data_IF_421231426295
#
_entry.id   IF_421231426295
#
_cell.length_a   1.000
_cell.length_b   1.000
_cell.length_c   1.000
_cell.angle_alpha   90.00
_cell.angle_beta   90.00
_cell.angle_gamma   90.00
#
_symmetry.space_group_name_H-M   'P 1'
#
loop_
_entity.id
_entity.type
_entity.pdbx_description
1 polymer ?
#
# COMPACT_ATOMS: atom_id res chain seq x y z
N UNK A 1 6.27 -49.11 27.68
CA UNK A 1 6.39 -49.86 25.92
C UNK A 1 5.07 -49.82 26.12
N UNK A 2 4.33 -49.26 25.07
CA UNK A 2 3.34 -49.91 24.49
C UNK A 2 3.19 -48.82 22.95
N UNK A 3 2.89 -49.44 21.86
CA UNK A 3 2.71 -48.40 20.81
C UNK A 3 1.66 -48.01 20.83
N UNK A 4 0.70 -46.70 20.05
CA UNK A 4 -0.49 -46.73 19.95
C UNK A 4 0.07 -45.14 18.39
N UNK A 5 -0.26 -45.65 17.54
CA UNK A 5 -1.37 -45.74 16.99
C UNK A 5 -1.40 -44.83 15.80
N UNK A 6 -1.08 -44.18 14.23
CA UNK A 6 -1.80 -43.04 14.01
C UNK A 6 -3.36 -42.93 13.87
N UNK A 7 -3.59 -41.58 14.14
CA UNK A 7 -4.59 -41.27 13.87
C UNK A 7 -5.15 -40.08 12.72
N UNK A 8 -6.12 -40.36 11.71
CA UNK A 8 -5.97 -39.24 10.79
C UNK A 8 -6.79 -38.45 11.65
N UNK A 9 -6.47 -37.25 11.32
CA UNK A 9 -7.39 -36.09 12.01
C UNK A 9 -8.13 -35.97 10.66
N UNK A 10 -9.51 -36.20 10.88
CA UNK A 10 -10.88 -35.83 9.89
C UNK A 10 -10.71 -34.12 9.73
N UNK A 11 -11.40 -33.79 9.05
CA UNK A 11 -12.06 -32.49 8.88
C UNK A 11 -12.97 -32.06 10.15
N UNK A 12 -12.75 -31.48 11.30
CA UNK A 12 -13.63 -31.26 11.84
C UNK A 12 -14.91 -29.91 11.55
N UNK A 13 -16.01 -30.65 11.24
CA UNK A 13 -17.60 -29.37 10.57
C UNK A 13 -17.56 -28.83 11.11
N UNK A 14 -17.04 -27.65 11.46
CA UNK A 14 -17.58 -26.65 12.37
C UNK A 14 -19.03 -26.31 12.66
N UNK A 15 -19.80 -26.78 11.58
CA UNK A 15 -20.43 -26.85 11.81
C UNK A 15 -21.64 -28.25 13.19
N UNK A 16 -21.06 -28.95 13.23
CA UNK A 16 -21.45 -29.86 14.16
C UNK A 16 -21.05 -29.62 15.97
N UNK A 17 -19.88 -28.29 16.04
CA UNK A 17 -19.32 -28.08 17.09
C UNK A 17 -20.45 -26.73 17.28
N UNK A 18 -21.14 -25.91 16.39
CA UNK A 18 -21.94 -24.81 16.77
C UNK A 18 -23.09 -25.61 17.15
N UNK A 19 -23.78 -26.39 16.61
CA UNK A 19 -25.04 -27.34 16.65
C UNK A 19 -25.06 -27.70 18.30
N UNK A 20 -24.10 -28.28 18.22
CA UNK A 20 -23.80 -28.79 20.19
C UNK A 20 -23.90 -27.77 21.52
N UNK A 21 -23.17 -26.77 21.08
CA UNK A 21 -23.47 -25.56 21.77
C UNK A 21 -24.28 -24.61 22.17
N UNK A 22 -25.60 -24.62 20.87
CA UNK A 22 -26.36 -23.39 21.09
C UNK A 22 -27.49 -23.98 21.08
N UNK A 23 -27.83 -24.75 20.70
CA UNK A 23 -29.14 -26.33 20.01
C UNK A 23 -30.06 -25.52 18.86
N UNK A 24 -30.28 -26.66 17.90
CA UNK A 24 -30.61 -26.57 16.82
C UNK A 24 -31.95 -25.73 16.25
N UNK A 25 -32.73 -24.92 17.38
CA UNK A 25 -33.58 -24.21 17.37
C UNK A 25 -33.50 -22.62 16.72
N UNK A 26 -32.34 -22.32 17.95
CA UNK A 26 -31.92 -20.67 18.01
C UNK A 26 -31.55 -20.59 16.75
N UNK A 27 -30.39 -21.38 15.71
CA UNK A 27 -29.67 -21.17 14.78
C UNK A 27 -30.50 -21.12 13.75
N UNK A 28 -31.45 -22.02 13.84
CA UNK A 28 -32.66 -21.72 12.48
C UNK A 28 -33.46 -19.96 12.35
N UNK A 29 -34.21 -19.61 13.42
CA UNK A 29 -34.62 -18.32 13.82
C UNK A 29 -33.46 -17.35 13.71
N UNK A 30 -32.47 -17.20 13.88
CA UNK A 30 -31.24 -16.05 13.69
C UNK A 30 -30.98 -16.37 12.18
N UNK A 31 -30.84 -17.14 11.71
CA UNK A 31 -30.29 -17.16 9.98
C UNK A 31 -31.24 -16.17 8.95
N UNK A 32 -32.67 -16.84 9.31
CA UNK A 32 -33.42 -15.75 8.13
C UNK A 32 -33.56 -13.72 8.23
N UNK A 33 -33.46 -13.80 9.98
CA UNK A 33 -32.75 -12.06 10.17
C UNK A 33 -31.68 -11.63 9.59
N UNK A 34 -30.89 -12.11 8.97
CA UNK A 34 -29.45 -11.59 8.71
C UNK A 34 -29.85 -11.81 7.21
N UNK A 35 -30.28 -10.63 6.44
CA UNK A 35 -29.82 -10.09 5.46
C UNK A 35 -28.25 -9.35 4.93
N UNK A 36 -26.96 -9.88 5.74
CA UNK A 36 -26.02 -9.72 5.11
C UNK A 36 -25.92 -9.99 3.72
N UNK A 37 -25.02 -9.34 2.84
CA UNK A 37 -24.50 -9.43 1.88
C UNK A 37 -23.13 -10.73 1.72
N UNK A 38 -23.48 -12.03 2.49
CA UNK A 38 -22.48 -12.74 2.58
C UNK A 38 -22.03 -12.99 1.33
N UNK A 39 -22.48 -13.20 -0.09
CA UNK A 39 -21.90 -14.02 -0.94
C UNK A 39 -20.80 -13.14 -1.53
N UNK A 40 -20.67 -12.08 -1.72
CA UNK A 40 -19.74 -11.12 -2.45
C UNK A 40 -18.17 -11.33 -1.36
N UNK A 41 -18.68 -11.14 0.19
CA UNK A 41 -17.33 -11.45 1.13
C UNK A 41 -16.35 -12.94 0.75
N UNK A 42 -17.47 -13.76 1.03
CA UNK A 42 -17.11 -15.20 1.01
C UNK A 42 -16.67 -15.76 -0.48
N UNK A 43 -17.30 -15.21 -1.92
CA UNK A 43 -16.76 -15.57 -2.68
C UNK A 43 -15.23 -14.92 -2.78
N UNK A 44 -14.96 -13.42 -2.55
CA UNK A 44 -13.79 -12.75 -2.77
C UNK A 44 -12.45 -13.84 -1.79
N UNK A 45 -12.93 -14.39 -0.58
CA UNK A 45 -12.26 -14.90 0.12
C UNK A 45 -11.49 -16.61 -0.22
N UNK A 46 -12.37 -16.79 -1.38
CA UNK A 46 -11.79 -18.20 -2.16
C UNK A 46 -11.04 -17.89 -3.72
N UNK A 47 -10.99 -16.97 -3.99
CA UNK A 47 -10.24 -16.26 -5.16
C UNK A 47 -8.86 -16.45 -4.43
N UNK A 48 -8.34 -17.28 -5.98
CA UNK A 48 -6.55 -17.83 -5.60
C UNK A 48 -5.85 -17.43 -6.99
N UNK A 49 -4.47 -17.36 -6.88
CA UNK A 49 -3.75 -17.74 -7.81
C UNK A 49 -2.77 -18.94 -8.15
N UNK A 50 -3.38 -19.16 -9.32
CA UNK A 50 -2.65 -20.68 -9.62
C UNK A 50 -0.91 -20.20 -10.38
N UNK A 51 -0.16 -20.48 -10.03
CA UNK A 51 1.05 -19.85 -10.52
C UNK A 51 1.80 -20.97 -10.82
N UNK A 52 2.97 -21.20 -12.55
CA UNK A 52 3.30 -22.10 -12.95
C UNK A 52 5.01 -21.07 -13.24
N UNK A 53 5.70 -21.67 -12.21
CA UNK A 53 7.03 -20.41 -12.11
C UNK A 53 8.20 -21.44 -13.26
N UNK A 54 9.28 -20.64 -13.56
CA UNK A 54 10.45 -21.01 -14.01
C UNK A 54 10.21 -20.82 -15.53
N UNK A 55 9.00 -19.89 -16.04
CA UNK A 55 9.41 -19.59 -17.21
C UNK A 55 9.75 -18.14 -17.64
N UNK A 56 10.98 -17.33 -18.36
CA UNK A 56 11.67 -16.42 -18.69
C UNK A 56 10.53 -15.37 -18.70
N UNK A 57 10.04 -14.24 -17.97
CA UNK A 57 9.36 -13.08 -18.50
C UNK A 57 10.01 -11.95 -19.57
N UNK A 58 9.12 -11.77 -20.11
CA UNK A 58 9.30 -10.73 -22.05
C UNK A 58 8.68 -10.07 -21.67
N UNK A 59 8.81 -8.91 -22.48
CA UNK A 59 8.14 -7.99 -22.86
C UNK A 59 8.35 -6.42 -22.10
N UNK A 60 6.75 -5.93 -22.33
CA UNK A 60 6.94 -4.69 -21.53
C UNK A 60 5.96 -4.74 -20.75
N UNK A 61 5.97 -3.81 -19.66
CA UNK A 61 4.98 -3.33 -18.24
C UNK A 61 4.96 -1.86 -18.61
N UNK A 62 4.21 -1.40 -18.23
CA UNK A 62 4.00 0.04 -18.43
C UNK A 62 3.13 0.36 -17.21
N UNK A 63 3.68 0.86 -15.58
CA UNK A 63 3.41 1.31 -14.69
C UNK A 63 1.96 2.00 -14.51
N UNK A 64 1.30 1.37 -13.63
CA UNK A 64 -0.17 2.40 -13.29
C UNK A 64 0.32 3.70 -12.61
N UNK A 65 -1.23 4.11 -11.98
CA UNK A 65 -0.95 5.51 -11.40
C UNK A 65 -0.77 5.06 -10.23
N UNK A 66 -0.17 5.66 -9.24
CA UNK A 66 0.43 5.30 -7.78
C UNK A 66 -1.00 5.41 -7.20
N UNK A 67 -0.87 4.26 -6.75
CA UNK A 67 -2.13 3.97 -5.42
C UNK A 67 -2.17 5.33 -4.49
N UNK A 68 -1.09 5.29 -3.98
CA UNK A 68 -0.80 5.92 -2.53
C UNK A 68 -0.94 7.68 -2.53
N UNK A 69 -0.88 7.87 -3.75
CA UNK A 69 -0.69 9.36 -4.41
C UNK A 69 -2.54 9.81 -5.09
N UNK A 70 -3.16 8.35 -5.69
CA UNK A 70 -4.68 8.75 -5.85
C UNK A 70 -5.64 8.76 -4.19
N UNK A 71 -5.24 8.05 -3.24
CA UNK A 71 -5.85 8.23 -2.41
C UNK A 71 -6.45 9.65 -1.54
N UNK A 72 -5.33 10.27 -1.37
CA UNK A 72 -5.00 11.67 -0.27
C UNK A 72 -5.74 12.82 -1.68
N UNK A 73 -5.09 12.56 -2.92
CA UNK A 73 -5.56 13.12 -4.12
C UNK A 73 -7.22 13.14 -4.13
N UNK A 74 -7.78 12.43 -3.94
CA UNK A 74 -9.04 11.80 -3.98
C UNK A 74 -9.75 12.58 -2.54
N UNK A 75 -9.37 12.58 -1.15
CA UNK A 75 -9.46 13.14 -0.25
C UNK A 75 -9.57 14.95 -0.63
N UNK A 76 -8.20 15.16 -0.76
CA UNK A 76 -7.98 16.63 -1.21
C UNK A 76 -9.06 17.59 -2.04
N UNK A 77 -9.80 16.70 -3.10
CA UNK A 77 -10.66 17.19 -4.02
C UNK A 77 -12.04 17.83 -3.23
N UNK A 78 -12.10 16.80 -1.87
CA UNK A 78 -13.17 18.34 -0.93
C UNK A 78 -12.98 19.50 -0.63
N UNK A 79 -11.78 19.70 -0.56
CA UNK A 79 -11.37 21.89 -0.33
C UNK A 79 -11.49 22.41 -1.28
N UNK A 80 -11.83 21.84 -3.23
CA UNK A 80 -11.94 22.51 -4.07
C UNK A 80 -13.34 22.98 -3.94
N UNK A 81 -13.29 24.19 -4.64
CA UNK A 81 -14.57 25.02 -4.98
C UNK A 81 -15.46 24.34 -6.26
N UNK A 82 -14.14 24.00 -7.05
CA UNK A 82 -14.84 23.68 -8.66
C UNK A 82 -14.37 22.31 -8.52
N UNK A 83 -14.91 21.24 -9.60
CA UNK A 83 -14.92 19.95 -10.28
C UNK A 83 -13.03 20.21 -10.06
N UNK A 84 -12.87 18.87 -9.87
CA UNK A 84 -11.20 18.32 -9.79
C UNK A 84 -11.48 16.79 -11.06
N UNK A 85 -10.67 17.17 -11.80
CA UNK A 85 -10.28 15.97 -13.07
C UNK A 85 -8.88 15.35 -12.28
N UNK A 86 -8.83 14.04 -11.85
CA UNK A 86 -8.00 13.11 -11.44
C UNK A 86 -7.71 12.39 -12.80
N UNK A 87 -6.61 12.16 -13.29
CA UNK A 87 -5.90 11.58 -14.36
C UNK A 87 -4.78 9.99 -13.61
N UNK A 88 -4.75 9.00 -14.50
CA UNK A 88 -3.93 8.46 -14.23
C UNK A 88 -4.00 7.57 -12.80
N UNK A 89 -5.24 7.65 -12.77
CA UNK A 89 -6.27 6.38 -11.01
C UNK A 89 -6.09 4.91 -11.33
N UNK A 90 -5.57 4.17 -10.86
CA UNK A 90 -5.51 2.95 -10.92
C UNK A 90 -6.48 2.11 -10.77
N UNK A 91 -7.22 1.39 -11.21
CA UNK A 91 -8.69 0.86 -11.32
C UNK A 91 -8.44 -0.30 -10.10
N UNK A 92 -8.71 0.01 -8.76
CA UNK A 92 -8.27 -0.86 -7.84
C UNK A 92 -9.26 -0.57 -6.42
N UNK A 93 -9.47 -1.75 -5.78
CA UNK A 93 -10.93 -1.64 -5.01
C UNK A 93 -10.61 -0.58 -3.84
N UNK A 94 -9.25 -0.26 -3.41
CA UNK A 94 -8.78 1.01 -2.59
C UNK A 94 -9.32 2.27 -3.11
N UNK A 95 -9.29 2.60 -4.57
CA UNK A 95 -9.00 4.16 -5.15
C UNK A 95 -11.29 3.79 -5.42
N UNK A 96 -11.67 2.65 -5.42
CA UNK A 96 -13.47 2.53 -5.67
C UNK A 96 -13.88 2.75 -3.84
N UNK A 97 -13.62 2.30 -3.00
CA UNK A 97 -14.01 2.83 -1.46
C UNK A 97 -13.56 4.64 -1.51
N UNK A 98 -12.33 4.56 -1.68
CA UNK A 98 -12.65 6.05 -1.46
C UNK A 98 -13.38 7.32 -1.93
N UNK A 99 -13.71 6.95 -3.78
CA UNK A 99 -14.80 7.25 -4.08
C UNK A 99 -16.44 7.51 -3.70
N UNK A 100 -16.55 6.02 -3.08
CA UNK A 100 -18.08 5.91 -2.42
C UNK A 100 -18.17 6.67 -1.26
N UNK A 101 -16.70 6.70 -0.03
CA UNK A 101 -16.93 8.16 0.80
C UNK A 101 -17.16 9.22 0.42
N UNK A 102 -16.23 9.55 -0.34
CA UNK A 102 -16.53 10.89 -1.46
C UNK A 102 -17.93 11.19 -2.06
N UNK A 103 -18.79 10.11 -2.68
CA UNK A 103 -20.13 10.23 -3.09
C UNK A 103 -20.72 10.52 -1.53
N UNK A 104 -20.71 9.21 -0.75
CA UNK A 104 -21.45 9.74 0.48
C UNK A 104 -21.49 10.85 1.34
N UNK A 105 -20.19 11.32 0.90
CA UNK A 105 -20.42 13.02 2.19
C UNK A 105 -21.01 13.98 1.13
N UNK A 106 -21.79 13.47 -0.29
CA UNK A 106 -22.47 13.86 -0.52
C UNK A 106 -22.13 14.80 -2.62
N UNK A 107 -20.17 14.47 -2.70
CA UNK A 107 -19.79 14.90 -3.64
C UNK A 107 -20.27 13.96 -5.15
N UNK A 108 -20.55 14.62 -6.21
CA UNK A 108 -20.38 13.55 -7.58
C UNK A 108 -19.21 13.12 -7.99
N UNK A 109 -18.81 12.22 -8.55
CA UNK A 109 -17.75 11.35 -9.00
C UNK A 109 -18.12 10.89 -10.26
N UNK A 110 -17.77 11.55 -11.73
CA UNK A 110 -17.75 11.17 -12.75
C UNK A 110 -16.48 10.30 -13.53
N UNK A 111 -16.65 9.24 -13.97
CA UNK A 111 -15.81 8.42 -14.55
C UNK A 111 -15.64 8.84 -16.38
N UNK A 112 -14.47 9.94 -16.48
CA UNK A 112 -14.30 10.34 -18.13
C UNK A 112 -13.77 8.57 -18.81
N UNK A 113 -12.78 8.28 -18.63
CA UNK A 113 -12.38 7.30 -19.33
C UNK A 113 -12.11 6.23 -18.04
N UNK A 114 -11.11 5.25 -18.59
CA UNK A 114 -10.62 4.38 -17.74
C UNK A 114 -9.74 4.44 -16.64
N UNK A 115 -8.98 5.52 -16.54
CA UNK A 115 -8.23 6.14 -15.66
C UNK A 115 -8.50 7.46 -15.33
N UNK A 116 -9.06 7.83 -15.67
CA UNK A 116 -10.02 9.31 -16.15
C UNK A 116 -11.32 9.86 -14.95
N UNK A 117 -10.94 10.51 -13.82
CA UNK A 117 -12.45 10.97 -12.79
C UNK A 117 -12.28 11.84 -12.75
N UNK A 118 -13.79 12.78 -12.51
CA UNK A 118 -13.89 14.03 -12.15
C UNK A 118 -14.94 14.26 -10.74
N UNK A 119 -14.34 14.32 -9.85
CA UNK A 119 -14.72 15.13 -8.41
C UNK A 119 -15.35 16.38 -8.70
N UNK A 120 -16.48 16.19 -8.44
CA UNK A 120 -17.22 17.61 -8.05
C UNK A 120 -17.62 17.69 -6.69
N UNK A 121 -17.27 18.50 -5.39
CA UNK A 121 -17.41 18.95 -4.19
C UNK A 121 -18.43 19.65 -3.58
N UNK A 122 -18.79 20.31 -4.77
CA UNK A 122 -19.62 21.46 -4.37
C UNK A 122 -21.26 21.25 -3.92
N UNK A 123 -21.48 19.56 -3.86
CA UNK A 123 -23.02 19.71 -3.31
C UNK A 123 -22.45 18.73 -1.89
N UNK A 124 -21.51 18.38 -1.24
CA UNK A 124 -21.18 17.74 -0.41
C UNK A 124 -21.88 18.55 1.59
N UNK A 125 -21.86 17.90 2.21
CA UNK A 125 -22.87 18.52 3.08
C UNK A 125 -22.80 17.60 4.11
N UNK A 126 -22.35 16.47 4.43
CA UNK A 126 -22.46 15.81 5.31
C UNK A 126 -20.17 15.56 5.53
N UNK A 127 -20.04 15.41 7.01
CA UNK A 127 -19.45 15.51 7.89
C UNK A 127 -18.52 14.46 8.43
N UNK A 128 -19.28 13.09 7.89
CA UNK A 128 -19.34 11.98 8.58
C UNK A 128 -19.24 10.43 7.46
N UNK A 129 -17.56 10.03 8.02
CA UNK A 129 -17.37 8.57 6.82
C UNK A 129 -18.02 7.70 7.68
N UNK A 130 -18.93 6.86 6.75
CA UNK A 130 -19.73 5.71 7.66
C UNK A 130 -18.37 4.75 7.89
N UNK A 131 -18.86 3.91 8.90
CA UNK A 131 -18.11 2.83 9.57
C UNK A 131 -18.03 1.63 8.64
N UNK A 132 -19.29 1.17 7.62
CA UNK A 132 -18.60 0.14 6.72
C UNK A 132 -17.53 0.45 5.94
N UNK A 133 -17.69 1.58 4.93
CA UNK A 133 -16.24 2.34 4.61
C UNK A 133 -14.87 2.20 4.95
N UNK A 134 -15.05 3.36 6.06
CA UNK A 134 -14.01 3.09 6.87
C UNK A 134 -13.35 2.02 7.30
N UNK A 135 -14.50 1.11 7.60
CA UNK A 135 -13.05 -0.52 7.84
C UNK A 135 -12.85 -0.81 6.74
N UNK A 136 -12.88 -0.61 5.36
CA UNK A 136 -12.55 -1.39 3.90
C UNK A 136 -11.06 -0.71 3.81
N UNK A 137 -10.98 0.85 4.17
CA UNK A 137 -9.71 1.16 3.85
C UNK A 137 -9.22 2.15 4.29
N UNK A 138 -7.76 2.28 4.79
CA UNK A 138 -7.09 2.49 6.27
C UNK A 138 -7.14 4.34 5.58
N UNK A 139 -6.84 4.58 4.37
CA UNK A 139 -7.20 6.07 3.75
C UNK A 139 -8.20 6.51 4.08
N UNK A 140 -9.14 5.71 4.94
CA UNK A 140 -10.90 7.06 4.78
C UNK A 140 -9.79 7.73 6.30
N UNK A 141 -9.33 8.02 6.95
CA UNK A 141 -8.65 8.84 7.83
C UNK A 141 -8.54 10.09 6.80
N UNK A 142 -7.92 9.74 5.95
CA UNK A 142 -7.47 11.18 5.01
C UNK A 142 -8.64 12.42 4.73
N UNK A 143 -9.81 12.20 5.08
CA UNK A 143 -11.08 12.88 4.77
C UNK A 143 -10.96 13.29 6.40
N UNK A 144 -10.29 13.57 7.24
CA UNK A 144 -10.50 14.33 8.32
C UNK A 144 -9.77 15.38 8.15
N UNK A 145 -8.40 15.66 7.31
CA UNK A 145 -8.13 17.09 7.62
C UNK A 145 -8.96 17.95 6.77
N UNK A 146 -9.10 17.32 5.29
CA UNK A 146 -10.41 17.79 4.54
C UNK A 146 -11.46 18.95 4.95
N UNK A 147 -12.18 17.70 5.68
CA UNK A 147 -13.62 17.50 5.98
C UNK A 147 -13.49 18.95 6.96
N UNK A 148 -12.31 18.80 8.14
CA UNK A 148 -12.64 20.16 9.26
C UNK A 148 -11.96 21.17 8.92
N UNK A 149 -11.38 21.32 7.86
CA UNK A 149 -10.59 22.71 7.19
C UNK A 149 -11.77 22.77 6.20
N UNK A 150 -12.46 22.71 5.69
CA UNK A 150 -13.72 23.16 4.90
C UNK A 150 -14.77 23.45 5.64
N UNK A 151 -15.52 22.35 6.68
CA UNK A 151 -16.24 22.38 7.35
C UNK A 151 -16.58 22.53 8.96
N UNK A 152 -15.52 22.87 9.22
CA UNK A 152 -15.22 22.97 10.74
C UNK A 152 -15.59 21.38 11.67
N UNK A 153 -15.85 20.74 11.13
CA UNK A 153 -16.36 19.01 11.97
C UNK A 153 -16.31 18.17 10.66
N UNK A 154 -15.46 16.55 11.59
CA UNK A 154 -15.11 15.66 10.67
C UNK A 154 -15.33 14.58 11.82
N UNK A 155 -16.39 13.59 11.39
CA UNK A 155 -16.42 12.06 11.94
C UNK A 155 -16.16 10.95 11.36
N UNK A 156 -14.86 10.56 12.04
CA UNK A 156 -14.95 8.98 11.45
C UNK A 156 -14.68 8.07 12.33
N UNK A 157 -14.97 6.38 11.63
CA UNK A 157 -14.97 5.69 13.01
C UNK A 157 -13.32 5.12 12.85
N UNK A 158 -13.17 4.28 13.73
CA UNK A 158 -11.43 3.75 13.55
C UNK A 158 -11.43 3.00 12.14
N UNK A 159 -10.08 3.06 12.00
CA UNK A 159 -9.94 3.13 10.03
C UNK A 159 -9.30 1.88 10.06
N UNK A 160 -9.79 0.95 9.07
CA UNK A 160 -9.43 -0.39 8.50
C UNK A 160 -8.37 -0.55 7.90
N UNK A 161 -7.80 -1.32 7.45
CA UNK A 161 -6.66 -1.53 6.37
C UNK A 161 -5.65 -2.71 6.86
N UNK A 162 -4.41 -3.13 6.27
CA UNK A 162 -3.88 -4.52 6.28
C UNK A 162 -3.21 -4.58 7.80
N UNK A 163 -2.64 -5.31 8.50
CA UNK A 163 -2.77 -5.56 9.57
C UNK A 163 -1.24 -6.28 9.24
N UNK A 164 -0.10 -5.09 9.61
CA UNK A 164 0.84 -5.18 9.32
C UNK A 164 1.73 -4.81 10.29
N UNK A 165 1.57 -4.46 11.35
CA UNK A 165 1.57 -3.94 12.84
C UNK A 165 0.98 -2.93 13.62
N UNK A 166 1.60 -2.55 15.06
CA UNK A 166 0.59 -1.13 15.25
C UNK A 166 0.65 0.26 14.55
N UNK A 167 -0.31 0.74 13.81
CA UNK A 167 -0.37 1.68 12.37
C UNK A 167 -0.87 2.90 13.23
N UNK A 168 -0.56 3.67 13.79
CA UNK A 168 -0.82 4.68 15.06
C UNK A 168 -1.93 5.72 14.09
N UNK A 169 -2.25 6.45 14.48
CA UNK A 169 -3.19 7.44 14.37
C UNK A 169 -2.95 8.77 15.20
N UNK A 170 -1.64 8.83 16.11
CA UNK A 170 -1.90 9.58 16.73
C UNK A 170 -1.13 11.11 16.35
N UNK A 171 -0.70 10.75 15.14
CA UNK A 171 -0.05 12.44 14.11
C UNK A 171 -0.61 12.67 13.30
N UNK A 172 -2.09 12.42 13.59
CA UNK A 172 -3.08 12.94 12.59
C UNK A 172 -3.19 13.63 14.10
N UNK A 173 -4.17 13.12 15.33
CA UNK A 173 -4.74 13.99 16.19
C UNK A 173 -3.56 14.70 16.21
N UNK A 174 -2.57 15.35 16.65
CA UNK A 174 -1.38 15.87 16.91
C UNK A 174 -1.33 16.74 15.99
N UNK A 175 -1.18 16.66 14.77
CA UNK A 175 -1.03 17.61 13.70
C UNK A 175 -2.93 18.68 13.22
N UNK A 176 -3.75 18.27 13.37
CA UNK A 176 -4.79 19.05 13.90
C UNK A 176 -5.37 19.10 15.07
N UNK A 177 -4.44 19.09 16.31
CA UNK A 177 -5.06 19.75 17.50
C UNK A 177 -3.88 20.94 17.35
N UNK A 178 -2.91 21.18 17.14
CA UNK A 178 -1.80 21.91 17.08
C UNK A 178 -3.06 23.01 15.82
N UNK A 179 -3.25 22.49 14.84
CA UNK A 179 -3.78 23.54 14.15
C UNK A 179 -4.89 24.20 14.53
N UNK A 180 -5.60 23.65 15.84
CA UNK A 180 -6.50 24.31 16.31
C UNK A 180 -7.72 23.45 16.76
N UNK A 181 -7.50 22.32 16.32
CA UNK A 181 -9.07 21.24 16.16
C UNK A 181 -8.92 20.74 17.51
N UNK A 182 -10.53 20.90 17.77
CA UNK A 182 -10.64 20.31 19.18
C UNK A 182 -11.00 18.58 18.63
N UNK A 183 -10.72 17.90 19.64
CA UNK A 183 -10.65 16.46 19.30
C UNK A 183 -11.20 15.97 20.43
N UNK A 184 -12.06 14.99 19.91
CA UNK A 184 -13.09 13.95 20.56
C UNK A 184 -13.48 12.26 20.61
N UNK A 185 -12.28 11.66 21.36
CA UNK A 185 -11.81 9.80 21.25
C UNK A 185 -12.81 9.06 22.22
N UNK A 186 -14.28 9.03 21.69
CA UNK A 186 -15.36 8.19 22.38
C UNK A 186 -15.46 7.07 21.01
N UNK A 187 -16.28 6.74 20.40
CA UNK A 187 -16.78 5.37 19.90
C UNK A 187 -16.55 6.12 18.76
N UNK A 188 -15.76 7.08 17.92
CA UNK A 188 -15.38 7.60 16.69
C UNK A 188 -14.35 8.68 16.99
N UNK A 189 -13.88 8.88 15.73
CA UNK A 189 -12.62 10.40 15.63
C UNK A 189 -13.43 11.34 15.50
N UNK A 190 -13.76 11.73 16.55
CA UNK A 190 -14.61 13.84 16.30
C UNK A 190 -13.31 14.65 16.11
N UNK A 191 -13.20 15.17 15.20
CA UNK A 191 -12.39 16.96 14.94
C UNK A 191 -13.50 17.51 14.77
N UNK A 192 -13.08 19.18 15.44
CA UNK A 192 -14.11 20.21 15.57
C UNK A 192 -13.60 21.55 15.31
N UNK A 193 -13.58 22.88 14.51
CA UNK A 193 -12.86 23.47 14.58
C UNK A 193 -13.71 25.00 14.37
N UNK A 194 -13.59 26.09 14.95
CA UNK A 194 -14.53 27.58 14.38
C UNK A 194 -13.88 27.92 13.46
N UNK A 195 -12.38 27.89 13.25
CA UNK A 195 -11.30 27.93 12.06
C UNK A 195 -9.74 27.19 12.54
N UNK A 196 -9.21 26.62 11.93
CA UNK A 196 -7.78 26.36 11.94
C UNK A 196 -7.16 27.80 11.52
N UNK A 197 -5.87 27.55 12.60
CA UNK A 197 -4.76 28.21 12.36
C UNK A 197 -3.19 27.75 11.86
N UNK A 198 -2.47 28.71 11.08
CA UNK A 198 -1.14 28.35 11.08
C UNK A 198 -0.35 28.26 12.18
N UNK A 199 0.62 27.64 12.56
CA UNK A 199 1.95 27.15 13.41
C UNK A 199 2.51 26.79 13.13
N UNK A 200 3.58 26.55 13.70
CA UNK A 200 5.07 25.81 13.60
C UNK A 200 4.41 24.17 14.47
N UNK A 201 4.18 22.96 13.56
CA UNK A 201 3.92 21.94 13.73
C UNK A 201 5.07 21.03 13.97
N UNK A 202 5.26 19.89 14.84
CA UNK A 202 6.23 19.24 14.52
C UNK A 202 5.64 18.04 15.13
N UNK A 203 5.46 16.73 13.27
CA UNK A 203 5.11 15.87 13.94
C UNK A 203 6.00 14.38 14.53
N UNK A 204 5.22 13.96 15.63
CA UNK A 204 5.80 12.96 16.42
C UNK A 204 6.81 11.64 15.39
N UNK A 205 6.09 11.29 14.50
CA UNK A 205 6.72 10.62 13.47
C UNK A 205 6.53 11.44 12.22
N UNK A 206 7.14 11.05 11.51
CA UNK A 206 7.30 11.16 9.68
C UNK A 206 6.20 10.38 9.04
N UNK A 207 4.78 10.41 9.35
CA UNK A 207 4.12 10.20 9.09
C UNK A 207 2.94 9.77 7.77
N UNK A 208 3.33 8.92 6.54
CA UNK A 208 2.73 9.64 5.20
C UNK A 208 1.32 10.35 5.66
N UNK A 209 0.42 9.18 6.12
CA UNK A 209 -1.05 10.12 5.96
C UNK A 209 -0.89 10.88 7.04
N UNK A 210 -0.38 11.30 8.39
CA UNK A 210 -0.53 12.53 8.67
C UNK A 210 0.07 13.31 8.46
N UNK A 211 1.09 13.59 7.46
CA UNK A 211 1.06 14.63 6.84
C UNK A 211 0.41 14.98 5.88
N UNK A 212 -0.13 13.98 4.98
CA UNK A 212 -1.09 14.25 4.12
C UNK A 212 -2.64 15.45 4.86
N UNK A 213 -2.56 14.59 5.83
CA UNK A 213 -3.67 15.34 6.49
C UNK A 213 -3.27 16.55 7.26
N UNK A 214 -2.48 16.69 7.51
CA UNK A 214 -1.70 18.21 8.08
C UNK A 214 -1.55 18.80 6.86
N UNK A 215 -1.20 18.82 6.05
CA UNK A 215 -1.25 19.34 4.38
C UNK A 215 -2.78 19.98 4.10
N UNK A 216 -3.72 19.16 4.30
CA UNK A 216 -4.91 19.35 3.45
C UNK A 216 -5.22 20.11 4.58
N UNK A 217 -5.37 20.29 5.63
CA UNK A 217 -5.78 21.61 6.96
C UNK A 217 -5.24 22.37 6.58
N UNK A 218 -3.23 22.46 6.86
CA UNK A 218 -3.03 24.09 6.38
C UNK A 218 -3.06 24.25 5.46
N UNK A 219 -3.45 23.92 4.62
CA UNK A 219 -3.86 24.93 3.04
C UNK A 219 -4.99 26.12 2.90
N UNK A 220 -6.14 25.43 4.01
CA UNK A 220 -6.90 26.59 3.92
C UNK A 220 -6.79 26.88 5.56
N UNK A 221 -5.86 26.63 6.74
CA UNK A 221 -5.87 27.48 7.99
C UNK A 221 -5.74 28.81 7.69
N UNK A 222 -5.59 30.49 8.93
CA UNK A 222 -5.49 31.18 8.24
C UNK A 222 -4.09 31.45 8.70
N UNK A 223 -2.84 32.00 8.09
CA UNK A 223 -1.49 32.21 8.07
C UNK A 223 -0.72 31.15 7.86
N UNK A 224 0.39 30.73 8.57
CA UNK A 224 1.71 30.57 7.80
C UNK A 224 1.62 29.13 8.84
N UNK A 225 1.84 27.65 8.27
CA UNK A 225 1.51 26.69 8.76
C UNK A 225 3.46 26.36 8.70
N UNK A 226 4.30 26.07 9.38
CA UNK A 226 5.19 25.10 9.37
C UNK A 226 5.49 24.20 10.04
N UNK A 227 5.13 22.98 9.03
CA UNK A 227 5.56 21.73 9.24
C UNK A 227 6.63 20.95 9.20
N UNK A 228 7.01 20.03 10.50
CA UNK A 228 8.55 19.63 10.59
C UNK A 228 8.13 18.23 10.55
N UNK A 229 9.13 17.42 10.81
CA UNK A 229 9.19 16.00 10.52
C UNK A 229 8.03 15.21 9.83
N UNK A 230 8.04 15.80 8.82
CA UNK A 230 7.20 16.00 7.28
C UNK A 230 7.72 14.24 6.67
N UNK A 231 6.47 13.73 6.36
CA UNK A 231 6.93 12.83 5.33
C UNK A 231 7.23 13.18 3.91
N UNK A 232 7.98 12.79 3.13
CA UNK A 232 8.58 13.27 1.63
C UNK A 232 8.69 12.25 1.15
N UNK A 233 7.92 11.13 0.80
CA UNK A 233 7.39 10.12 -0.35
C UNK A 233 6.75 10.85 -1.15
N UNK A 234 7.22 10.39 -3.02
CA UNK A 234 7.01 11.16 -4.02
C UNK A 234 5.40 10.55 -4.38
N UNK A 235 4.77 10.40 -3.71
CA UNK A 235 3.24 10.57 -3.23
C UNK A 235 2.43 11.13 -2.56
N UNK A 236 3.66 12.19 -1.00
CA UNK A 236 3.13 13.22 -1.04
C UNK A 236 3.51 14.38 -1.23
N UNK A 237 4.21 14.65 -2.49
CA UNK A 237 4.98 15.26 -3.17
C UNK A 237 3.68 15.47 -4.42
N UNK A 238 3.29 14.64 -4.41
CA UNK A 238 2.42 14.44 -5.80
C UNK A 238 0.74 15.28 -5.21
N UNK A 239 0.35 15.14 -3.93
CA UNK A 239 -0.44 15.88 -3.29
C UNK A 239 -0.18 16.98 -2.87
N UNK A 240 0.85 17.74 -2.66
CA UNK A 240 1.45 19.07 -2.80
C UNK A 240 1.23 19.25 -3.70
N UNK A 241 1.83 18.85 -4.93
CA UNK A 241 1.56 19.65 -6.28
C UNK A 241 0.13 20.28 -6.54
N UNK A 242 -0.64 18.84 -6.98
CA UNK A 242 -1.83 19.18 -7.05
C UNK A 242 -2.44 20.37 -5.70
N UNK A 243 -2.55 20.43 -4.70
CA UNK A 243 -3.04 21.58 -3.66
C UNK A 243 -2.18 23.00 -4.52
N UNK A 244 -0.91 22.77 -4.91
CA UNK A 244 -0.56 24.32 -5.48
C UNK A 244 -0.68 24.44 -6.94
N UNK A 245 -1.71 23.61 -7.56
CA UNK A 245 -2.27 24.10 -8.77
C UNK A 245 -3.60 24.19 -8.04
N UNK A 246 -4.17 23.88 -7.71
CA UNK A 246 -5.64 24.10 -6.80
C UNK A 246 -5.29 25.65 -6.62
N UNK A 247 -3.83 26.17 -5.93
CA UNK A 247 -3.72 27.91 -5.59
C UNK A 247 -3.37 27.90 -3.93
N UNK A 248 -2.97 26.57 -3.75
CA UNK A 248 -2.70 26.63 -2.75
C UNK A 248 -0.71 26.94 -2.30
N UNK A 249 -0.06 27.91 -1.53
CA UNK A 249 1.01 28.17 -1.63
C UNK A 249 1.86 27.00 -0.42
N UNK A 250 2.82 26.30 -1.01
CA UNK A 250 3.53 25.49 -0.10
C UNK A 250 5.08 25.30 -1.05
N UNK A 251 5.74 25.71 -0.01
CA UNK A 251 7.13 25.29 -0.34
C UNK A 251 7.64 24.54 0.45
N UNK A 252 9.01 23.75 0.14
CA UNK A 252 9.64 22.72 0.85
C UNK A 252 9.35 21.51 0.13
N UNK A 253 8.72 21.31 -1.45
CA UNK A 253 7.93 19.97 -1.70
C UNK A 253 9.35 19.38 -1.67
N UNK A 254 9.16 17.71 -1.46
CA UNK A 254 10.30 16.96 -1.10
C UNK A 254 11.06 16.68 0.08
N UNK A 255 11.15 17.72 0.89
CA UNK A 255 11.66 18.08 2.21
C UNK A 255 10.89 17.45 3.30
N UNK A 256 11.57 16.95 4.35
CA UNK A 256 10.77 16.99 5.72
C UNK A 256 10.44 18.09 6.41
N UNK A 257 10.26 19.37 5.78
CA UNK A 257 10.05 20.85 6.32
C UNK A 257 9.39 21.08 4.99
N UNK A 258 7.61 21.25 4.92
CA UNK A 258 6.99 22.18 4.72
C UNK A 258 6.89 23.87 4.92
N UNK A 259 6.25 24.80 4.21
CA UNK A 259 6.33 26.13 4.95
C UNK A 259 4.64 25.97 3.97
N UNK A 260 3.44 26.36 4.48
CA UNK A 260 2.22 26.40 3.76
C UNK A 260 1.65 27.56 4.61
N UNK A 261 0.70 28.19 3.31
CA UNK A 261 0.53 29.04 3.30
C UNK A 261 -1.21 29.59 3.18
N UNK A 262 -2.06 29.56 4.06
CA UNK A 262 -3.34 29.24 4.13
C UNK A 262 -4.05 29.79 3.32
N UNK A 263 -4.77 29.45 1.99
CA UNK A 263 -5.45 30.21 1.43
C UNK A 263 -7.12 30.32 1.72
N UNK A 264 -7.86 31.70 1.24
CA UNK A 264 -9.13 31.56 1.13
C UNK A 264 -10.11 30.39 1.09
N UNK A 265 -9.63 29.99 0.10
CA UNK A 265 -10.26 28.91 -0.89
C UNK A 265 -9.52 28.07 -2.06
N UNK A 266 -9.18 26.98 -2.27
CA UNK A 266 -8.64 26.35 -3.64
C UNK A 266 -9.40 25.72 -4.96
N UNK A 267 -9.41 26.32 -5.92
CA UNK A 267 -10.10 26.23 -7.49
C UNK A 267 -9.78 24.50 -8.18
N UNK A 268 -10.56 24.15 -8.63
CA UNK A 268 -10.40 22.85 -9.43
C UNK A 268 -9.29 22.93 -9.93
N UNK A 269 -9.28 21.74 -10.21
CA UNK A 269 -7.59 21.75 -11.18
C UNK A 269 -8.00 20.00 -11.97
N UNK A 270 -6.88 19.91 -13.09
CA UNK A 270 -6.86 19.04 -13.80
C UNK A 270 -5.20 18.38 -13.73
N UNK A 271 -5.61 17.42 -12.89
CA UNK A 271 -4.25 16.75 -12.24
C UNK A 271 -4.06 14.94 -12.59
N UNK A 272 -2.57 15.27 -12.95
CA UNK A 272 -1.76 13.77 -13.23
C UNK A 272 -1.29 13.28 -12.13
N UNK A 273 -2.01 11.73 -11.50
CA UNK A 273 -0.77 11.15 -10.86
C UNK A 273 -0.07 11.06 -11.46
N UNK A 274 1.27 10.66 -10.45
CA UNK A 274 2.45 9.83 -11.02
C UNK A 274 2.08 8.34 -11.18
N UNK A 275 3.16 8.01 -12.04
CA UNK A 275 3.39 6.41 -11.95
C UNK A 275 4.02 5.84 -10.68
N UNK A 276 3.24 4.53 -10.88
CA UNK A 276 3.50 3.42 -8.68
C UNK A 276 5.36 3.00 -8.60
N UNK A 277 5.87 3.83 -8.35
CA UNK A 277 7.02 3.32 -7.81
C UNK A 277 7.71 2.33 -6.81
N UNK A 278 5.93 1.71 -6.11
CA UNK A 278 6.58 0.59 -5.67
C UNK A 278 6.05 -0.67 -6.31
N UNK A 279 5.18 -0.55 -7.53
CA UNK A 279 5.08 -1.07 -8.71
C UNK A 279 6.12 -1.39 -8.91
N UNK A 280 7.20 -0.07 -9.49
CA UNK A 280 8.21 -0.47 -10.19
C UNK A 280 9.59 -0.94 -9.45
N UNK A 281 9.29 -1.23 -8.18
CA UNK A 281 10.74 -2.23 -7.53
C UNK A 281 10.00 -3.41 -7.05
N UNK A 282 8.49 -3.94 -7.41
CA UNK A 282 8.17 -4.85 -7.48
C UNK A 282 8.84 -5.38 -8.96
N UNK A 283 8.50 -4.77 -10.15
CA UNK A 283 8.55 -5.26 -11.39
C UNK A 283 10.29 -5.32 -11.72
N UNK A 284 11.23 -4.23 -10.92
CA UNK A 284 12.80 -4.50 -11.16
C UNK A 284 12.48 -5.83 -10.16
N UNK A 285 12.40 -6.36 -9.45
CA UNK A 285 12.88 -7.29 -8.29
C UNK A 285 12.28 -9.11 -9.44
N UNK A 286 10.50 -8.61 -9.73
CA UNK A 286 10.17 -9.60 -10.69
C UNK A 286 11.47 -10.13 -11.80
N UNK A 287 11.76 -9.15 -12.29
CA UNK A 287 12.58 -8.68 -13.75
C UNK A 287 14.22 -9.68 -13.20
N UNK A 288 14.21 -9.19 -12.09
CA UNK A 288 15.82 -10.11 -11.38
C UNK A 288 15.77 -11.25 -11.14
N UNK A 289 14.88 -12.19 -10.62
CA UNK A 289 14.82 -13.65 -10.57
C UNK A 289 14.21 -14.20 -11.06
N UNK A 290 13.37 -13.97 -12.30
CA UNK A 290 12.65 -14.79 -13.47
C UNK A 290 13.65 -15.07 -14.12
N UNK A 291 14.78 -13.75 -14.69
CA UNK A 291 15.51 -13.77 -15.65
C UNK A 291 14.61 -13.06 -17.31
N UNK A 292 14.91 -13.36 -18.80
CA UNK A 292 14.65 -12.78 -19.58
C UNK A 292 14.65 -11.29 -19.88
N UNK A 293 14.09 -11.01 -20.97
CA UNK A 293 13.73 -9.44 -21.40
C UNK A 293 12.65 -8.29 -21.15
N UNK A 294 13.02 -8.40 -19.61
CA UNK A 294 11.46 -7.21 -19.08
C UNK A 294 12.10 -5.47 -19.25
N UNK A 295 11.04 -5.25 -20.11
CA UNK A 295 11.15 -3.80 -19.79
C UNK A 295 9.85 -2.91 -18.83
N UNK A 296 10.32 -1.95 -18.62
CA UNK A 296 9.32 -1.18 -17.66
C UNK A 296 9.31 0.29 -17.81
N UNK A 297 7.84 0.75 -18.48
CA UNK A 297 7.75 2.30 -19.03
C UNK A 297 7.02 2.67 -18.40
N UNK A 298 7.17 4.17 -18.42
CA UNK A 298 6.44 5.04 -17.35
C UNK A 298 7.44 5.69 -16.15
N UNK A 299 8.85 5.09 -16.45
CA UNK A 299 9.49 5.63 -15.31
C UNK A 299 10.07 6.93 -14.80
N UNK A 300 10.04 7.23 -13.63
CA UNK A 300 10.13 8.50 -13.53
C UNK A 300 11.77 8.28 -12.57
N UNK A 301 13.05 9.01 -13.57
CA UNK A 301 14.24 9.21 -13.13
C UNK A 301 14.26 9.60 -11.32
N UNK A 302 13.96 10.21 -10.69
CA UNK A 302 13.77 10.73 -9.42
C UNK A 302 13.41 9.67 -8.53
N UNK A 303 12.54 9.22 -8.66
CA UNK A 303 12.03 7.73 -8.18
C UNK A 303 13.22 6.58 -7.41
N UNK A 304 14.37 6.80 -9.00
CA UNK A 304 15.52 5.51 -8.57
C UNK A 304 16.50 5.81 -8.00
N UNK A 305 16.79 6.58 -7.14
CA UNK A 305 18.58 6.39 -6.39
C UNK A 305 17.76 5.55 -4.93
N UNK A 306 16.40 6.20 -4.32
CA UNK A 306 16.16 4.79 -3.29
C UNK A 306 16.43 3.74 -3.30
N UNK A 307 15.84 3.12 -4.60
CA UNK A 307 15.80 1.76 -4.82
C UNK A 307 16.95 1.25 -5.52
N UNK A 308 17.77 2.14 -6.07
CA UNK A 308 19.06 2.02 -6.53
C UNK A 308 19.73 1.29 -5.30
N UNK A 309 19.97 2.25 -3.63
CA UNK A 309 20.31 1.64 -2.71
C UNK A 309 20.44 0.26 -2.25
N UNK A 310 19.26 -0.31 -2.15
CA UNK A 310 18.70 -1.60 -2.06
C UNK A 310 19.08 -2.63 -2.73
N UNK A 311 19.07 -2.49 -4.25
CA UNK A 311 19.06 -3.30 -5.22
C UNK A 311 20.11 -3.97 -5.89
N UNK A 312 21.12 -2.47 -5.93
CA UNK A 312 22.44 -2.95 -5.78
C UNK A 312 23.10 -3.63 -4.79
N UNK A 313 23.17 -3.69 -4.16
CA UNK A 313 23.23 -5.03 -2.99
C UNK A 313 22.98 -6.25 -2.95
N UNK A 314 22.13 -6.50 -3.71
CA UNK A 314 21.98 -7.34 -4.47
C UNK A 314 22.22 -7.99 -5.73
N UNK A 315 23.40 -6.80 -6.07
CA UNK A 315 23.64 -6.99 -7.64
C UNK A 315 23.06 -6.84 -8.94
N UNK A 316 21.92 -5.96 -8.76
CA UNK A 316 20.59 -6.16 -8.66
C UNK A 316 20.91 -4.25 -9.70
N UNK A 317 21.57 -4.20 -11.54
CA UNK A 317 21.46 -3.16 -11.93
C UNK A 317 20.48 -3.06 -13.16
N UNK A 318 19.98 -1.80 -14.07
CA UNK A 318 19.11 -1.67 -14.87
C UNK A 318 19.91 -0.16 -15.82
N UNK A 319 19.39 0.02 -17.21
CA UNK A 319 19.77 0.79 -17.94
C UNK A 319 18.31 1.59 -17.88
N UNK A 320 18.37 3.22 -17.74
CA UNK A 320 17.13 3.64 -18.38
C UNK A 320 17.52 4.85 -19.25
N UNK A 321 16.32 4.96 -20.47
CA UNK A 321 16.56 5.53 -21.62
C UNK A 321 15.12 6.09 -21.82
N UNK A 322 14.97 7.32 -21.70
CA UNK A 322 14.08 8.23 -21.50
C UNK A 322 13.34 8.18 -20.05
N UNK A 323 11.65 7.47 -20.07
CA UNK A 323 11.22 6.81 -19.08
C UNK A 323 11.17 5.13 -19.09
N UNK A 324 12.27 4.43 -19.91
CA UNK A 324 11.74 2.81 -20.08
C UNK A 324 13.16 2.65 -19.28
N UNK A 325 12.62 1.62 -18.10
CA UNK A 325 13.61 1.20 -17.30
C UNK A 325 13.70 -0.82 -18.08
N UNK A 326 15.12 -0.58 -17.93
CA UNK A 326 15.64 -2.18 -18.58
C UNK A 326 16.31 -2.78 -17.54
N UNK A 327 16.19 -3.75 -16.62
CA UNK A 327 16.97 -4.70 -15.73
C UNK A 327 18.06 -5.38 -16.53
N UNK A 328 19.34 -5.46 -16.39
CA UNK A 328 20.26 -6.13 -16.69
C UNK A 328 20.06 -7.86 -16.09
N UNK A 329 19.47 -8.45 -16.79
CA UNK A 329 19.37 -9.96 -15.85
C UNK A 329 20.29 -10.91 -16.71
N UNK A 330 21.90 -10.41 -17.39
CA UNK A 330 22.76 -11.11 -18.17
C UNK A 330 23.72 -11.92 -17.29
N UNK A 331 23.85 -11.31 -15.71
CA UNK A 331 24.36 -11.71 -14.83
C UNK A 331 23.71 -12.64 -13.62
N UNK A 332 24.73 -13.64 -13.38
CA UNK A 332 24.23 -14.06 -11.87
C UNK A 332 23.94 -13.01 -10.71
N UNK A 333 22.65 -13.06 -10.00
CA UNK A 333 22.84 -12.15 -9.31
C UNK A 333 23.53 -12.56 -7.85
N UNK A 334 24.30 -11.39 -7.35
CA UNK A 334 25.61 -11.84 -6.37
C UNK A 334 25.25 -10.88 -5.04
N UNK A 335 25.27 -11.19 -4.10
CA UNK A 335 25.20 -9.93 -2.82
C UNK A 335 26.79 -9.16 -2.77
N UNK A 336 26.65 -8.11 -2.69
CA UNK A 336 27.89 -6.93 -2.91
C UNK A 336 28.23 -6.54 -1.25
N UNK A 337 29.08 -7.33 -0.71
CA UNK A 337 29.91 -6.79 0.42
C UNK A 337 29.55 -5.58 0.87
N UNK A 338 28.94 -4.84 2.11
CA UNK A 338 29.74 -3.33 2.59
C UNK A 338 30.87 -3.39 2.51
N UNK A 339 31.84 -2.25 3.09
CA UNK A 339 32.92 -1.51 3.16
C UNK A 339 33.27 -2.50 4.18
N UNK A 340 34.30 -3.22 3.71
CA UNK A 340 35.39 -3.89 4.95
C UNK A 340 34.95 -5.60 4.55
N UNK A 341 34.23 -5.72 3.39
CA UNK A 341 33.66 -7.25 3.32
C UNK A 341 32.66 -7.38 4.24
N UNK A 342 32.02 -6.53 4.62
CA UNK A 342 30.84 -7.09 5.56
C UNK A 342 29.25 -7.59 5.40
N UNK A 343 28.84 -8.45 5.78
CA UNK A 343 27.59 -8.71 5.10
C UNK A 343 26.88 -7.12 5.17
N UNK A 344 25.73 -7.19 3.67
CA UNK A 344 25.27 -5.97 3.54
C UNK A 344 24.04 -6.09 4.63
N UNK A 345 23.52 -4.85 4.95
CA UNK A 345 22.19 -4.77 5.66
C UNK A 345 21.21 -3.72 4.38
N UNK A 346 20.06 -3.92 4.20
CA UNK A 346 19.24 -4.01 3.41
C UNK A 346 18.06 -3.42 4.00
N UNK A 347 18.13 -2.62 4.69
CA UNK A 347 16.72 -1.85 6.04
C UNK A 347 16.17 -0.72 5.16
N UNK A 348 14.98 -0.45 5.31
CA UNK A 348 13.69 0.29 5.43
C UNK A 348 13.93 2.02 6.14
N UNK A 349 13.48 2.69 5.80
CA UNK A 349 13.27 4.36 6.17
C UNK A 349 12.41 5.16 5.38
N UNK A 350 11.80 5.80 6.08
CA UNK A 350 11.48 7.06 5.73
C UNK A 350 11.80 7.87 4.36
N UNK A 351 11.21 8.52 3.33
CA UNK A 351 11.76 8.52 2.43
C UNK A 351 12.93 9.70 2.49
N UNK A 352 14.16 9.92 2.23
CA UNK A 352 14.53 9.06 0.45
C UNK A 352 15.07 7.69 1.28
N UNK A 353 15.10 7.32 2.61
CA UNK A 353 15.23 5.90 2.71
C UNK A 353 14.51 4.65 1.64
N UNK A 354 15.12 3.52 1.52
CA UNK A 354 14.65 2.60 1.04
C UNK A 354 13.14 2.26 1.35
N UNK A 355 12.19 2.16 0.36
CA UNK A 355 10.82 2.01 1.45
C UNK A 355 10.48 0.73 1.49
N UNK A 356 9.89 0.71 3.17
CA UNK A 356 9.68 -0.26 3.81
C UNK A 356 8.45 -1.33 2.63
N UNK A 357 7.68 -1.04 1.91
CA UNK A 357 6.83 -1.97 1.07
C UNK A 357 7.49 -2.64 0.85
N UNK A 358 8.69 -2.30 -0.13
CA UNK A 358 9.64 -3.20 -0.80
C UNK A 358 10.38 -3.85 -0.16
N UNK A 359 10.33 -3.94 1.40
CA UNK A 359 11.54 -5.05 2.02
C UNK A 359 11.02 -6.82 1.44
N UNK A 360 10.08 -6.78 1.36
CA UNK A 360 9.45 -8.28 1.06
C UNK A 360 9.74 -8.60 -0.38
N UNK A 361 10.11 -7.82 -1.43
CA UNK A 361 10.32 -8.18 -2.61
C UNK A 361 11.97 -8.36 -2.86
N UNK A 362 12.71 -7.28 -1.74
CA UNK A 362 14.04 -7.61 -1.35
C UNK A 362 14.34 -8.89 -1.20
N UNK A 363 13.60 -9.11 0.18
CA UNK A 363 13.75 -11.03 0.77
C UNK A 363 13.80 -12.04 -0.30
N UNK A 364 12.78 -11.77 -1.19
CA UNK A 364 12.59 -12.69 -2.62
C UNK A 364 13.59 -12.91 -3.09
N UNK A 365 14.15 -11.56 -3.93
CA UNK A 365 15.90 -11.10 -4.52
C UNK A 365 17.11 -11.78 -3.72
N UNK A 366 16.84 -11.65 -2.48
CA UNK A 366 18.16 -11.94 -1.65
C UNK A 366 18.13 -13.48 -1.76
N UNK A 367 17.03 -14.10 -1.81
CA UNK A 367 17.13 -15.73 -1.91
C UNK A 367 17.92 -16.59 -3.41
N UNK A 368 17.38 -15.48 -3.96
CA UNK A 368 18.19 -15.92 -5.26
C UNK A 368 19.35 -15.27 -5.59
N UNK A 369 20.07 -14.36 -4.56
CA UNK A 369 21.30 -13.85 -4.78
C UNK A 369 22.79 -14.77 -3.78
N UNK A 370 23.65 -14.81 -4.68
CA UNK A 370 24.53 -15.47 -4.15
C UNK A 370 25.53 -15.00 -3.20
N UNK A 371 25.45 -14.84 -1.96
CA UNK A 371 25.05 -14.76 -1.20
C UNK A 371 24.98 -14.95 0.81
N UNK A 372 25.35 -13.66 1.42
CA UNK A 372 24.62 -13.50 2.60
C UNK A 372 24.01 -12.17 2.92
N UNK A 373 22.80 -11.76 3.19
CA UNK A 373 22.28 -10.69 3.20
C UNK A 373 21.74 -10.32 4.62
N UNK A 374 21.47 -8.81 5.14
CA UNK A 374 20.67 -9.06 6.77
C UNK A 374 19.76 -8.24 5.94
N UNK A 375 17.97 -8.28 5.89
CA UNK A 375 17.08 -7.75 5.53
C UNK A 375 16.37 -7.61 7.17
N UNK A 376 16.21 -6.10 6.96
CA UNK A 376 15.94 -5.52 8.36
C UNK A 376 14.62 -3.91 8.02
N UNK A 377 13.28 -5.13 8.35
CA UNK A 377 11.95 -4.49 8.24
C UNK A 377 11.96 -3.20 9.91
N UNK A 378 12.17 -2.07 9.87
CA UNK A 378 12.31 -1.47 11.14
C UNK A 378 11.22 -0.49 11.57
N UNK A 379 10.10 -0.32 10.24
CA UNK A 379 9.10 0.17 10.57
C UNK A 379 7.89 -0.48 10.75
N UNK A 380 7.84 -1.99 10.71
CA UNK A 380 6.55 -2.71 10.83
C UNK A 380 6.75 -3.77 11.31
N UNK A 381 6.55 -4.15 12.87
CA UNK A 381 6.51 -5.14 13.15
C UNK A 381 6.06 -6.66 12.77
N UNK A 382 5.18 -6.49 12.00
CA UNK A 382 4.71 -7.82 11.60
C UNK A 382 4.70 -8.17 9.86
N UNK A 383 5.36 -7.60 9.33
CA UNK A 383 5.91 -7.13 7.60
C UNK A 383 6.56 -8.72 7.66
N UNK A 384 7.54 -8.84 8.25
CA UNK A 384 8.51 -10.16 8.39
C UNK A 384 7.56 -11.39 8.49
N UNK A 385 6.42 -11.71 8.64
CA UNK A 385 5.94 -12.65 9.00
C UNK A 385 6.04 -13.65 7.73
N UNK A 386 5.49 -13.15 6.56
CA UNK A 386 5.44 -13.70 5.30
C UNK A 386 6.53 -14.95 5.12
N UNK A 387 7.84 -14.65 5.65
CA UNK A 387 9.19 -15.14 5.69
C UNK A 387 9.17 -16.56 5.62
N UNK A 388 7.94 -16.98 6.40
CA UNK A 388 8.10 -18.35 7.02
C UNK A 388 7.27 -18.93 5.51
N UNK A 389 6.67 -18.50 4.33
CA UNK A 389 6.11 -19.01 3.43
C UNK A 389 7.41 -19.23 2.57
N UNK A 390 8.31 -18.25 2.76
CA UNK A 390 9.22 -18.58 1.93
C UNK A 390 10.27 -19.73 1.92
N UNK A 391 10.38 -19.66 3.65
CA UNK A 391 10.86 -21.26 4.02
C UNK A 391 10.35 -22.32 3.57
N UNK A 392 8.98 -22.47 3.82
CA UNK A 392 8.57 -23.49 3.34
C UNK A 392 8.55 -24.04 1.82
N UNK A 393 9.01 -22.84 1.24
CA UNK A 393 9.20 -23.31 -0.38
C UNK A 393 10.61 -23.22 -0.76
N UNK A 394 11.12 -23.46 0.59
CA UNK A 394 13.30 -24.03 0.37
C UNK A 394 13.72 -22.90 0.54
N UNK A 395 13.38 -21.58 0.54
CA UNK A 395 14.13 -20.05 0.97
C UNK A 395 15.32 -20.79 2.55
N UNK A 396 16.74 -20.48 2.06
CA UNK A 396 17.65 -20.58 3.82
C UNK A 396 17.31 -19.08 4.02
N UNK A 397 16.35 -19.13 5.00
CA UNK A 397 16.59 -18.08 5.97
C UNK A 397 16.38 -18.00 7.15
N UNK A 398 17.09 -17.38 8.23
CA UNK A 398 17.18 -17.37 9.77
C UNK A 398 16.28 -16.04 9.79
N UNK A 399 15.23 -16.22 10.73
CA UNK A 399 14.13 -15.35 11.05
C UNK A 399 14.87 -14.47 12.47
N UNK A 400 15.36 -13.69 12.63
CA UNK A 400 16.20 -13.56 13.91
C UNK A 400 15.23 -12.90 15.30
N UNK A 401 14.16 -12.39 14.48
CA UNK A 401 13.38 -11.38 15.73
C UNK A 401 11.85 -11.12 14.40
N UNK A 402 10.74 -10.92 14.96
CA UNK A 402 9.70 -9.48 13.95
C UNK A 402 10.35 -8.62 12.99
N UNK A 403 11.66 -8.53 13.13
CA UNK A 403 12.34 -7.37 12.15
C UNK A 403 13.09 -7.36 11.26
N UNK A 404 14.10 -8.49 11.54
CA UNK A 404 15.31 -8.74 10.95
C UNK A 404 15.11 -10.86 10.33
N UNK A 405 15.56 -10.58 8.76
CA UNK A 405 15.70 -12.30 8.69
C UNK A 405 17.25 -12.24 7.84
N UNK A 406 17.76 -13.09 8.26
CA UNK A 406 19.29 -13.32 7.43
C UNK A 406 18.69 -14.29 6.64
N UNK A 407 19.14 -13.61 5.23
CA UNK A 407 19.01 -14.94 4.14
C UNK A 407 20.08 -14.93 3.46
N UNK A 408 20.23 -16.35 2.89
CA UNK A 408 21.31 -16.95 2.38
C UNK A 408 20.92 -17.61 0.88
N UNK A 409 21.16 -17.37 -0.47
CA UNK A 409 20.99 -17.16 -1.50
C UNK A 409 22.33 -18.02 -2.46
N UNK A 410 22.50 -18.26 -3.43
CA UNK A 410 21.01 -19.09 -3.75
C UNK A 410 19.93 -19.63 -3.39
N UNK A 411 18.99 -20.13 -3.38
CA UNK A 411 17.98 -21.46 -2.88
C UNK A 411 16.86 -21.84 -3.93
N UNK A 412 17.08 -23.57 -3.96
CA UNK A 412 15.95 -23.43 -4.86
C UNK A 412 14.70 -23.38 -4.26
N UNK A 413 13.95 -22.75 -4.95
CA UNK A 413 12.58 -22.85 -4.40
C UNK A 413 11.45 -23.82 -5.28
N UNK A 414 10.35 -24.46 -4.72
CA UNK A 414 9.71 -24.95 -4.81
C UNK A 414 8.30 -24.74 -4.52
N UNK A 415 7.45 -24.93 -5.74
CA UNK A 415 5.77 -24.21 -5.63
C UNK A 415 5.59 -25.22 -4.16
N UNK A 416 4.27 -24.26 -3.57
CA UNK A 416 3.74 -24.26 -2.88
C UNK A 416 2.24 -23.90 -2.53
N UNK A 417 1.98 -24.22 -1.68
CA UNK A 417 0.02 -23.60 -0.88
C UNK A 417 0.56 -22.44 -0.04
N UNK A 418 -0.06 -21.28 -0.32
CA UNK A 418 0.21 -20.34 0.44
C UNK A 418 -1.32 -19.20 0.67
N UNK A 419 -0.78 -18.38 1.41
CA UNK A 419 -2.12 -17.54 1.63
C UNK A 419 -1.45 -15.92 1.77
N UNK A 420 -1.90 -15.50 1.03
CA UNK A 420 -1.34 -13.77 1.23
C UNK A 420 -1.94 -13.01 2.41
N UNK A 421 -0.88 -12.73 3.09
CA UNK A 421 -1.19 -11.87 4.10
C UNK A 421 -1.66 -10.44 4.27
N UNK A 422 -1.04 -9.47 3.07
CA UNK A 422 -1.16 -8.10 2.93
C UNK A 422 -1.13 -8.02 1.09
N UNK A 423 -0.91 -6.73 1.03
CA UNK A 423 -0.63 -6.40 -0.61
C UNK A 423 0.92 -6.69 -1.04
N UNK A 424 1.99 -6.48 -0.11
CA UNK A 424 3.31 -6.02 -0.22
C UNK A 424 4.01 -7.59 -0.39
N UNK A 425 3.94 -8.15 0.73
CA UNK A 425 3.96 -9.89 1.13
C UNK A 425 3.32 -10.47 -0.22
N UNK A 426 2.04 -10.32 -0.67
CA UNK A 426 1.34 -11.30 -1.23
C UNK A 426 2.31 -11.12 -3.08
N UNK A 427 3.07 -10.09 -3.26
CA UNK A 427 3.22 -9.69 -4.63
C UNK A 427 4.32 -10.18 -4.13
N UNK A 428 5.24 -10.16 -3.02
CA UNK A 428 6.54 -11.15 -3.16
C UNK A 428 6.30 -12.33 -2.99
N UNK A 429 5.38 -13.07 -3.02
CA UNK A 429 4.76 -14.67 -3.19
C UNK A 429 4.68 -14.81 -4.66
N UNK A 430 4.25 -13.97 -5.06
CA UNK A 430 3.79 -13.74 -6.78
C UNK A 430 5.32 -13.97 -7.70
N UNK A 431 6.11 -13.48 -7.15
CA UNK A 431 7.65 -13.00 -7.38
C UNK A 431 8.09 -14.48 -6.97
N UNK A 432 7.90 -14.60 -6.23
CA UNK A 432 8.83 -16.07 -5.38
C UNK A 432 8.11 -17.74 -6.08
N UNK A 433 6.92 -17.08 -6.40
CA UNK A 433 5.91 -18.47 -7.27
C UNK A 433 6.95 -18.67 -8.56
N UNK A 434 6.59 -17.62 -9.28
CA UNK A 434 7.36 -17.36 -10.94
C UNK A 434 8.91 -17.81 -10.78
N UNK A 435 9.55 -17.68 -10.08
CA UNK A 435 10.54 -18.29 -9.88
C UNK A 435 10.98 -19.63 -9.33
N UNK A 436 10.18 -20.48 -8.78
CA UNK A 436 10.09 -21.17 -8.09
C UNK A 436 9.55 -22.87 -9.02
N UNK A 437 10.26 -23.77 -8.64
CA UNK A 437 9.92 -25.00 -9.66
C UNK A 437 8.35 -25.69 -9.58
N UNK A 438 7.85 -25.66 -10.53
CA UNK A 438 6.41 -26.25 -10.20
C UNK A 438 5.40 -25.47 -10.42
N UNK A 439 4.32 -25.65 -9.31
CA UNK A 439 3.29 -25.22 -9.07
C UNK A 439 2.68 -24.62 -7.75
N UNK A 440 2.80 -23.13 -7.45
CA UNK A 440 2.11 -22.50 -6.26
C UNK A 440 0.96 -22.41 -6.40
N UNK A 441 0.17 -22.42 -5.50
CA UNK A 441 -1.16 -21.73 -5.08
C UNK A 441 -1.16 -20.86 -4.31
N UNK A 442 -1.77 -19.27 -4.71
CA UNK A 442 -1.69 -18.37 -3.84
C UNK A 442 -3.08 -17.73 -3.66
N UNK A 443 -3.46 -18.18 -1.93
CA UNK A 443 -4.89 -17.76 -1.64
C UNK A 443 -5.29 -16.03 -1.10
N UNK A 444 -6.21 -15.84 -1.04
CA UNK A 444 -7.03 -14.65 -0.44
C UNK A 444 -5.87 -13.44 -1.04
N UNK A 445 -6.02 -13.87 -2.86
CA UNK A 445 -5.18 -13.09 -3.58
C UNK A 445 -6.22 -11.56 -3.87
N UNK A 446 -7.34 -11.06 -3.74
CA UNK A 446 -8.15 -10.26 -3.39
C UNK A 446 -7.18 -8.89 -2.13
N UNK A 447 -6.32 -9.53 -1.40
CA UNK A 447 -5.28 -8.66 -0.64
C UNK A 447 -4.39 -7.85 -1.52
N UNK A 448 -3.73 -8.48 -2.52
CA UNK A 448 -2.81 -7.99 -3.72
C UNK A 448 -3.37 -7.48 -5.17
N UNK A 449 -4.43 -7.53 -5.36
CA UNK A 449 -5.38 -6.78 -6.15
C UNK A 449 -5.53 -5.62 -5.48
N UNK A 450 -5.66 -5.22 -4.11
CA UNK A 450 -6.00 -4.03 -3.77
C UNK A 450 -4.70 -3.14 -3.91
N UNK A 451 -3.47 -3.38 -4.14
CA UNK A 451 -2.62 -2.78 -4.59
C UNK A 451 -1.82 -2.79 -6.17
N UNK A 452 -2.34 -3.62 -6.89
CA UNK A 452 -1.59 -4.16 -8.56
C UNK A 452 -2.86 -4.46 -9.06
N UNK A 453 -2.78 -3.20 -10.24
CA UNK A 453 -4.18 -3.15 -10.43
C UNK A 453 -3.57 -4.99 -12.38
N UNK A 454 -5.31 -5.81 -12.54
CA UNK A 454 -5.06 -6.55 -13.36
C UNK A 454 -3.70 -7.29 -13.77
N UNK A 455 -3.07 -7.83 -12.87
CA UNK A 455 -1.63 -7.97 -12.08
C UNK A 455 -1.86 -9.39 -13.29
N UNK A 456 -2.92 -10.26 -13.08
CA UNK A 456 -2.49 -11.54 -14.07
C UNK A 456 -2.72 -11.34 -15.41
N UNK A 457 -3.40 -10.53 -15.88
CA UNK A 457 -3.37 -10.47 -16.94
C UNK A 457 -2.09 -9.88 -17.83
N UNK A 458 -1.90 -8.63 -16.97
CA UNK A 458 -0.19 -8.08 -17.38
C UNK A 458 1.06 -8.74 -17.15
N UNK A 459 1.03 -10.20 -16.23
CA UNK A 459 2.09 -10.85 -16.11
C UNK A 459 1.86 -11.86 -17.08
N UNK A 460 0.99 -12.49 -17.21
CA UNK A 460 0.61 -13.15 -18.68
C UNK A 460 0.86 -12.60 -20.03
N UNK A 461 0.67 -11.15 -20.30
CA UNK A 461 1.38 -10.78 -21.04
C UNK A 461 2.51 -10.47 -21.60
N UNK A 462 4.02 -11.02 -20.73
CA UNK A 462 4.69 -10.94 -20.30
C UNK A 462 5.28 -11.98 -20.45
N UNK A 463 4.64 -13.07 -20.64
CA UNK A 463 4.73 -14.89 -20.62
C UNK A 463 5.07 -15.18 -19.09
N UNK A 464 4.35 -15.33 -18.11
CA UNK A 464 4.35 -15.34 -16.86
C UNK A 464 3.09 -16.43 -16.95
N UNK A 465 2.78 -17.79 -16.26
CA UNK A 465 2.01 -18.89 -16.39
C UNK A 465 1.12 -18.39 -15.43
N UNK A 466 0.24 -17.48 -15.05
CA UNK A 466 -0.21 -17.65 -14.07
C UNK A 466 -1.93 -17.02 -14.30
N UNK A 467 -3.16 -17.68 -13.48
CA UNK A 467 -4.35 -17.73 -13.63
C UNK A 467 -5.28 -17.61 -12.38
N UNK A 468 -6.25 -16.54 -12.45
CA UNK A 468 -6.70 -16.67 -11.32
C UNK A 468 -8.30 -17.39 -11.06
N UNK A 469 -8.36 -18.33 -10.11
CA UNK A 469 -9.70 -19.22 -9.59
C UNK A 469 -10.11 -19.20 -8.66
#
# INVERSE_FOLDING_TARGET
MKVIGQGHIESIDVRFVLCNLFGHDVLQKNLSALDLPIGSAYSKAMDKYIIEGRYPIKGTLTLSGNKNAALPCIAASVLAQEPVTLRNIPAIEDVAVMFDVFRYLGGLVEQIDTHSWCLDPRSISKCEVPEELAKKVRASILFAGPLVARFGKAILPPPGGDTIGRRRIDTHIVALQELGARISLENTLGFSATKLVGVPVFLDEASVTGTENAIMAASLAEGTTILMNAACEPHVQDLCRMLIQMGADIDGVGSNRLIIQGAKSLNGTDFTISADYMELGSFIGLAAVTGGDLRIDGVRADDLPPLKVGFSKLGVTWDLKGDTLRPNNMVALRVVPDIGGQIPKIDDAPWPGFPADLTSIMTVVATQADGVALIHEKMFESRMFFVDKLISMGARIVLCDPHRAIVYGPSKLVGNVMVSPDVRAGMAMVIAALCAEGTSIIHNVYQIERGYENLVERLSAVGAHIKRE
#
